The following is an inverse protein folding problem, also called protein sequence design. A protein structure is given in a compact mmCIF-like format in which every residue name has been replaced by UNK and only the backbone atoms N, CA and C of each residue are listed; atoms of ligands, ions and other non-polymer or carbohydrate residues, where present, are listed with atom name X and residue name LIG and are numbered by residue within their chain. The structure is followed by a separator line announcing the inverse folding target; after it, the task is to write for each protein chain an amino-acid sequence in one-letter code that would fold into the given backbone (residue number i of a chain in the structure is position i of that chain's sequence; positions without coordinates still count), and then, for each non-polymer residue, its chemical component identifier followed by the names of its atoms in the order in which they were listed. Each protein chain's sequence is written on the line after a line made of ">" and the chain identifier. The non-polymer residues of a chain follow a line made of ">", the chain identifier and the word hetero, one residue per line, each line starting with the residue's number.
data_IF_286631539088
#
_entry.id   IF_286631539088
#
_cell.length_a   1.000
_cell.length_b   1.000
_cell.length_c   1.000
_cell.angle_alpha   90.00
_cell.angle_beta   90.00
_cell.angle_gamma   90.00
#
_symmetry.space_group_name_H-M   'P 1'
#
loop_
_entity.id
_entity.type
_entity.pdbx_description
1 polymer ?
#
# COMPACT_ATOMS: atom_id res chain seq x y z
N UNK A 1 21.24 10.61 -16.29
CA UNK A 1 20.89 10.34 -15.15
C UNK A 1 20.09 8.79 -14.60
N UNK A 2 20.53 8.52 -13.69
CA UNK A 2 19.91 7.13 -13.37
C UNK A 2 19.05 7.73 -12.36
N UNK A 3 17.48 7.84 -12.38
CA UNK A 3 16.43 8.02 -11.38
C UNK A 3 16.42 7.02 -10.44
N UNK A 4 16.63 6.92 -9.22
CA UNK A 4 16.67 5.96 -8.28
C UNK A 4 14.83 5.60 -7.92
N UNK A 5 14.44 4.10 -8.23
CA UNK A 5 12.94 3.95 -8.10
C UNK A 5 13.17 3.54 -6.41
N UNK A 6 12.22 4.05 -6.21
CA UNK A 6 11.21 4.14 -4.55
C UNK A 6 10.23 3.29 -4.21
N UNK A 7 10.38 2.18 -3.30
CA UNK A 7 8.75 1.61 -3.20
C UNK A 7 8.21 2.16 -1.64
N UNK A 8 7.09 1.50 -1.07
CA UNK A 8 6.33 1.81 -0.01
C UNK A 8 5.68 0.60 0.20
N UNK A 9 5.20 0.12 1.47
CA UNK A 9 4.88 -0.95 1.75
C UNK A 9 4.15 -0.90 3.19
N UNK A 10 3.04 -1.14 2.78
CA UNK A 10 1.78 -0.83 3.78
C UNK A 10 1.30 -2.73 4.54
N UNK A 11 1.23 -2.91 5.95
CA UNK A 11 0.58 -3.69 6.01
C UNK A 11 -1.01 -3.64 6.78
N UNK A 12 -1.56 -4.35 6.74
CA UNK A 12 -3.34 -4.05 7.44
C UNK A 12 -3.38 -5.59 7.87
N UNK A 13 -4.71 -5.25 8.85
CA UNK A 13 -4.92 -6.36 9.55
C UNK A 13 -6.48 -5.86 9.39
N UNK A 14 -7.50 -6.58 9.12
CA UNK A 14 -8.87 -6.20 8.05
C UNK A 14 -9.71 -6.87 9.54
N UNK A 15 -10.89 -6.30 9.53
CA UNK A 15 -12.17 -6.80 10.26
C UNK A 15 -12.25 -8.17 9.97
N UNK A 16 -12.80 -9.08 10.56
CA UNK A 16 -13.35 -10.15 10.78
C UNK A 16 -14.67 -10.09 9.17
N UNK A 17 -14.86 -11.06 8.44
CA UNK A 17 -16.01 -10.70 7.64
C UNK A 17 -16.06 -9.57 6.38
N UNK A 18 -14.93 -8.76 6.75
CA UNK A 18 -14.63 -7.67 6.30
C UNK A 18 -13.54 -7.65 4.73
N UNK A 19 -13.07 -8.83 4.82
CA UNK A 19 -12.07 -9.15 3.55
C UNK A 19 -12.10 -8.98 2.36
N UNK A 20 -13.62 -9.24 1.61
CA UNK A 20 -13.95 -9.01 0.69
C UNK A 20 -14.23 -7.57 0.15
N UNK A 21 -14.83 -6.55 1.39
CA UNK A 21 -14.82 -5.53 0.56
C UNK A 21 -13.60 -4.51 0.53
N UNK A 22 -12.57 -5.03 1.65
CA UNK A 22 -10.96 -4.12 1.51
C UNK A 22 -10.57 -4.69 0.12
N UNK A 23 -10.80 -5.75 -0.31
CA UNK A 23 -10.00 -6.38 -1.57
C UNK A 23 -10.43 -5.56 -2.58
N UNK A 24 -12.09 -5.28 -2.26
CA UNK A 24 -12.85 -4.46 -3.90
C UNK A 24 -12.36 -3.05 -3.68
N UNK A 25 -11.86 -2.37 -2.43
CA UNK A 25 -11.61 -0.85 -2.24
C UNK A 25 -10.01 -0.97 -3.45
N UNK A 26 -9.41 -1.85 -3.31
CA UNK A 26 -7.83 -1.97 -3.58
C UNK A 26 -8.16 -2.22 -5.65
N UNK A 27 -9.03 -2.83 -5.68
CA UNK A 27 -9.98 -3.40 -7.26
C UNK A 27 -10.38 -2.58 -8.06
N UNK A 28 -10.81 -1.49 -7.29
CA UNK A 28 -11.37 -0.08 -8.13
C UNK A 28 -10.83 0.69 -8.05
N UNK A 29 -9.68 0.87 -7.30
CA UNK A 29 -9.14 1.73 -6.89
C UNK A 29 -8.17 2.56 -8.25
N UNK A 30 -8.17 3.89 -8.56
CA UNK A 30 -7.50 4.74 -10.00
C UNK A 30 -6.15 4.20 -9.75
N UNK A 31 -5.09 4.07 -10.69
CA UNK A 31 -3.77 4.12 -10.85
C UNK A 31 -3.34 5.62 -10.13
N UNK A 32 -2.54 5.59 -9.76
CA UNK A 32 -1.68 6.58 -9.24
C UNK A 32 -0.48 7.23 -10.66
N UNK A 33 -0.32 9.14 -10.99
CA UNK A 33 0.45 8.89 -11.53
C UNK A 33 2.06 8.72 -10.66
N UNK A 34 3.20 8.01 -11.91
CA UNK A 34 4.33 7.34 -11.12
C UNK A 34 4.65 6.36 -10.31
N UNK A 35 3.11 5.84 -10.45
CA UNK A 35 3.22 4.19 -10.03
C UNK A 35 3.51 3.52 -11.13
N UNK A 36 4.46 2.39 -11.11
CA UNK A 36 4.81 1.94 -12.23
C UNK A 36 4.18 0.11 -11.90
N UNK A 37 3.54 -0.11 -10.45
CA UNK A 37 3.25 -1.50 -9.82
C UNK A 37 2.84 -1.63 -8.51
N UNK A 38 1.22 -1.61 -8.26
CA UNK A 38 0.81 -1.84 -7.38
C UNK A 38 0.15 -3.30 -7.17
N UNK A 39 0.71 -3.63 -5.85
CA UNK A 39 0.17 -5.05 -6.04
C UNK A 39 -0.87 -4.92 -3.84
N UNK A 40 -1.86 -5.61 -4.19
CA UNK A 40 -2.10 -6.54 -2.82
C UNK A 40 -1.96 -7.93 -2.28
N UNK A 41 -1.12 -8.06 -1.59
CA UNK A 41 -1.14 -9.29 -1.41
C UNK A 41 -2.31 -9.78 0.21
N UNK A 42 -2.36 -10.97 0.01
CA UNK A 42 -2.89 -11.69 1.07
C UNK A 42 -2.07 -12.31 2.12
N UNK A 43 -1.69 -12.25 3.11
CA UNK A 43 -0.43 -12.86 3.98
C UNK A 43 -1.27 -13.90 4.92
N UNK A 44 -2.26 -13.94 5.21
CA UNK A 44 -3.34 -14.65 6.02
C UNK A 44 -4.74 -14.17 6.07
N UNK A 45 -5.55 -15.02 7.37
CA UNK A 45 -6.92 -14.70 6.93
C UNK A 45 -7.42 -13.40 6.64
N UNK A 46 -7.19 -12.47 7.34
CA UNK A 46 -6.67 -11.02 7.64
C UNK A 46 -5.84 -10.26 7.82
N UNK A 47 -4.73 -11.04 7.17
CA UNK A 47 -3.39 -10.11 6.88
C UNK A 47 -3.12 -9.72 5.39
N UNK A 48 -2.89 -8.60 5.16
CA UNK A 48 -2.58 -8.03 4.07
C UNK A 48 -1.16 -7.04 3.99
N UNK A 49 -0.77 -7.39 3.01
CA UNK A 49 0.34 -5.94 2.47
C UNK A 49 0.02 -5.83 1.29
N UNK A 50 0.11 -4.16 1.10
CA UNK A 50 -0.08 -3.39 -0.27
C UNK A 50 1.62 -3.33 -0.61
N UNK A 51 1.87 -2.72 -1.70
CA UNK A 51 3.41 -2.80 -2.11
C UNK A 51 3.14 -2.03 -3.53
N UNK A 52 3.61 -0.86 -3.42
CA UNK A 52 4.01 0.00 -4.63
C UNK A 52 5.26 0.00 -4.86
N UNK A 53 5.24 0.57 -6.34
CA UNK A 53 6.60 0.89 -6.91
C UNK A 53 6.46 1.72 -7.77
N UNK A 54 7.68 3.08 -7.41
CA UNK A 54 7.27 4.00 -7.44
C UNK A 54 8.35 4.57 -8.61
N UNK A 55 8.44 5.71 -9.83
CA UNK A 55 9.46 5.75 -10.43
C UNK A 55 10.50 6.62 -9.78
N UNK A 56 10.03 7.47 -8.67
CA UNK A 56 11.08 7.94 -7.87
C UNK A 56 10.16 8.37 -6.54
N UNK A 57 11.10 8.78 -5.57
CA UNK A 57 10.71 9.08 -4.06
C UNK A 57 9.29 10.38 -4.49
N UNK A 58 9.91 11.69 -5.45
CA UNK A 58 9.53 12.58 -5.49
C UNK A 58 7.54 12.24 -5.86
N UNK A 59 7.73 11.12 -6.75
CA UNK A 59 6.62 10.50 -7.30
C UNK A 59 5.53 10.34 -6.26
N UNK A 60 6.39 9.76 -5.38
CA UNK A 60 5.13 8.72 -4.42
C UNK A 60 4.98 9.73 -3.13
N UNK A 61 5.98 10.79 -3.37
CA UNK A 61 4.86 11.87 -2.01
C UNK A 61 4.06 12.47 -2.57
N UNK A 62 4.14 12.76 -3.93
CA UNK A 62 3.09 13.61 -4.81
C UNK A 62 1.32 12.40 -4.66
N UNK A 63 1.69 11.20 -4.89
CA UNK A 63 0.90 10.67 -4.44
C UNK A 63 -0.07 10.38 -3.08
N UNK A 64 0.85 10.81 -2.37
CA UNK A 64 0.35 10.73 -0.79
C UNK A 64 -0.53 11.24 -0.41
N UNK A 65 -1.50 12.55 -0.72
CA UNK A 65 -2.74 12.73 -0.85
C UNK A 65 -3.73 11.41 -1.38
N UNK A 66 -3.85 11.13 -2.77
CA UNK A 66 -4.10 10.23 -2.77
C UNK A 66 -4.62 8.80 -2.17
N UNK A 67 -3.07 8.60 -1.56
CA UNK A 67 -3.04 7.26 -0.70
C UNK A 67 -3.67 7.27 0.09
N UNK A 68 -3.36 8.49 1.02
CA UNK A 68 -4.43 8.80 2.90
C UNK A 68 -5.91 8.84 1.96
N UNK A 69 -6.36 8.78 1.05
CA UNK A 69 -8.09 8.93 0.67
C UNK A 69 -8.26 7.79 0.59
N UNK A 70 -7.79 7.04 0.24
CA UNK A 70 -7.42 5.58 -0.31
C UNK A 70 -7.57 5.01 0.86
N UNK A 71 -6.94 5.35 1.90
CA UNK A 71 -6.67 4.72 3.63
C UNK A 71 -8.06 4.89 4.04
N UNK A 72 -8.34 6.10 4.13
CA UNK A 72 -9.41 6.51 4.82
C UNK A 72 -10.47 5.71 4.72
N UNK A 73 -11.09 5.56 3.41
CA UNK A 73 -12.12 5.06 2.91
C UNK A 73 -11.61 3.24 3.37
N UNK A 74 -10.72 3.17 3.34
CA UNK A 74 -10.87 1.81 4.02
C UNK A 74 -10.73 1.91 5.73
N UNK A 75 -10.29 2.40 6.67
CA UNK A 75 -10.25 2.33 8.02
C UNK A 75 -11.21 1.57 8.65
N UNK A 76 -12.37 1.87 8.78
CA UNK A 76 -13.24 1.38 8.92
C UNK A 76 -13.52 -0.53 8.76
N UNK A 77 -12.81 -0.75 8.21
CA UNK A 77 -12.98 -1.89 7.89
C UNK A 77 -11.49 -2.87 7.77
N UNK A 78 -10.66 -2.26 9.28
CA UNK A 78 -9.26 -2.71 9.56
C UNK A 78 -9.63 -2.41 11.10
N UNK A 79 -8.85 -3.38 11.36
CA UNK A 79 -8.30 -3.79 13.35
C UNK A 79 -6.79 -2.95 13.34
N UNK A 80 -6.83 -2.47 14.54
CA UNK A 80 -5.74 -2.14 15.09
C UNK A 80 -4.64 -3.83 14.99
N UNK A 81 -3.67 -3.24 14.46
CA UNK A 81 -2.38 -4.00 14.42
C UNK A 81 -1.50 -4.14 15.45
N UNK A 82 -1.34 -2.96 16.33
CA UNK A 82 -0.77 -2.79 17.75
C UNK A 82 -1.04 -1.80 18.03
N UNK A 83 -0.95 -1.46 19.30
CA UNK A 83 -0.76 -0.15 20.08
C UNK A 83 -0.15 0.95 19.60
N UNK A 84 1.14 0.63 19.45
CA UNK A 84 2.20 1.23 18.45
C UNK A 84 1.72 1.64 17.21
N UNK A 85 1.85 0.79 16.12
CA UNK A 85 1.27 0.81 14.88
C UNK A 85 -0.03 1.53 14.36
N UNK A 86 -0.80 0.97 15.31
CA UNK A 86 -2.48 1.33 15.37
C UNK A 86 -3.21 0.61 14.12
N UNK A 87 -3.29 1.25 12.96
CA UNK A 87 -4.10 0.36 11.85
C UNK A 87 -3.45 0.02 10.45
N UNK A 88 -2.03 0.49 10.45
CA UNK A 88 -1.39 0.55 9.61
C UNK A 88 -0.35 0.47 10.08
N UNK A 89 0.66 -0.21 9.17
CA UNK A 89 1.70 -0.22 9.08
C UNK A 89 3.32 0.02 8.13
N UNK A 90 3.49 1.40 7.90
CA UNK A 90 4.04 1.62 6.29
C UNK A 90 5.30 2.14 6.54
N UNK A 91 5.83 1.29 5.88
CA UNK A 91 7.35 1.50 5.64
C UNK A 91 7.73 1.98 3.82
N UNK A 92 9.09 2.72 3.94
CA UNK A 92 9.27 2.94 2.60
C UNK A 92 10.70 3.25 2.39
N UNK A 93 11.26 2.84 1.21
CA UNK A 93 13.20 3.22 0.76
C UNK A 93 13.53 3.48 -0.44
N UNK A 94 14.48 4.09 -1.04
CA UNK A 94 14.87 3.57 -2.19
C UNK A 94 15.16 1.97 -2.64
N UNK A 95 14.21 1.78 -4.01
CA UNK A 95 14.84 -0.01 -4.33
C UNK A 95 16.14 -0.10 -4.67
N UNK A 96 17.12 -1.24 -4.13
CA UNK A 96 18.65 -1.39 -3.99
C UNK A 96 18.33 -2.44 -5.04
N UNK A 97 17.40 -3.73 -5.14
CA UNK A 97 17.65 -4.56 -6.36
C UNK A 97 16.07 -4.76 -6.76
N UNK A 98 16.31 -4.53 -8.34
CA UNK A 98 14.93 -5.11 -9.11
C UNK A 98 15.21 -6.41 -10.00
N UNK A 99 14.32 -7.69 -10.27
CA UNK A 99 15.14 -7.99 -11.41
C UNK A 99 13.78 -8.40 -12.19
N UNK A 100 13.91 -8.37 -13.14
CA UNK A 100 12.45 -9.10 -14.16
C UNK A 100 12.98 -9.82 -15.01
N UNK A 101 11.64 -10.87 -15.26
CA UNK A 101 11.64 -12.00 -15.73
C UNK A 101 11.30 -12.05 -17.35
#
# INVERSE_FOLDING_TARGET
>A
MIVEKYTNIVRFLVKKGQQQEFENLFKTARSWEGITLHVLAKTGERSYASFGLWESESAMIKARPSMISLLDSARDLLDEISPELGVTDPVSGPVIFAQEQ
#
